data_IF_620471775464
#
_entry.id   IF_620471775464
#
_cell.length_a   1.000
_cell.length_b   1.000
_cell.length_c   1.000
_cell.angle_alpha   90.00
_cell.angle_beta   90.00
_cell.angle_gamma   90.00
#
_symmetry.space_group_name_H-M   'P 1'
#
loop_
_entity.id
_entity.type
_entity.pdbx_description
1 polymer ?
#
# COMPACT_ATOMS: atom_id res chain seq x y z
N UNK A 1 -10.53 64.29 -43.56
CA UNK A 1 -10.37 62.92 -43.26
C UNK A 1 -10.54 62.50 -41.96
N UNK A 2 -12.30 62.30 -41.80
CA UNK A 2 -12.67 60.82 -41.74
C UNK A 2 -11.89 59.53 -41.44
N UNK A 3 -12.34 59.04 -40.48
CA UNK A 3 -12.46 57.37 -40.43
C UNK A 3 -12.82 56.76 -38.78
N UNK A 4 -14.01 56.65 -38.81
CA UNK A 4 -14.57 55.65 -38.47
C UNK A 4 -14.29 54.65 -37.22
N UNK A 5 -15.04 55.02 -36.00
CA UNK A 5 -15.97 53.82 -35.34
C UNK A 5 -15.55 52.04 -35.26
N UNK A 6 -15.26 51.69 -34.20
CA UNK A 6 -15.26 49.88 -33.93
C UNK A 6 -15.31 50.34 -32.79
N UNK A 7 -16.96 50.79 -31.70
CA UNK A 7 -16.95 49.84 -30.85
C UNK A 7 -18.02 48.66 -30.84
N UNK A 8 -17.44 47.69 -31.21
CA UNK A 8 -17.57 46.49 -31.14
C UNK A 8 -17.78 45.53 -29.64
N UNK A 9 -18.45 46.00 -29.49
CA UNK A 9 -19.46 44.66 -29.19
C UNK A 9 -18.63 43.59 -28.17
N UNK A 10 -17.77 43.56 -26.89
CA UNK A 10 -17.84 42.89 -26.32
C UNK A 10 -18.42 42.16 -24.77
N UNK A 11 -19.58 42.58 -25.16
CA UNK A 11 -20.25 41.86 -23.81
C UNK A 11 -19.96 40.57 -24.06
N UNK A 12 -19.41 39.84 -23.13
CA UNK A 12 -18.83 38.58 -22.66
C UNK A 12 -20.63 38.07 -22.19
N UNK A 13 -20.97 37.19 -22.68
CA UNK A 13 -22.07 36.28 -22.09
C UNK A 13 -21.37 35.36 -21.53
N UNK A 14 -21.33 36.01 -20.02
CA UNK A 14 -20.86 35.28 -18.99
C UNK A 14 -21.99 34.74 -19.00
N UNK A 15 -22.52 33.88 -19.33
CA UNK A 15 -23.43 32.32 -18.68
C UNK A 15 -23.03 31.91 -17.78
N UNK A 16 -23.57 32.40 -16.91
CA UNK A 16 -23.69 31.61 -15.28
C UNK A 16 -24.45 30.37 -15.82
N UNK A 17 -23.73 29.26 -15.89
CA UNK A 17 -23.79 28.06 -16.27
C UNK A 17 -23.81 27.57 -13.92
N UNK A 18 -24.84 27.59 -13.55
CA UNK A 18 -25.23 27.47 -12.88
C UNK A 18 -25.28 26.00 -13.01
N UNK A 19 -24.07 25.06 -12.81
CA UNK A 19 -23.85 23.72 -12.35
C UNK A 19 -24.85 23.50 -10.94
N UNK A 20 -25.78 23.22 -11.22
CA UNK A 20 -26.64 22.39 -10.01
C UNK A 20 -26.06 21.51 -9.77
N UNK A 21 -25.48 21.65 -8.69
CA UNK A 21 -24.70 20.78 -8.18
C UNK A 21 -26.43 19.68 -7.73
N UNK A 22 -25.76 18.19 -8.57
CA UNK A 22 -27.03 17.84 -8.65
C UNK A 22 -27.43 16.85 -6.58
N UNK A 23 -27.93 17.53 -5.94
CA UNK A 23 -28.23 17.52 -4.39
C UNK A 23 -28.32 15.75 -4.52
N UNK A 24 -27.12 14.85 -3.83
CA UNK A 24 -27.21 13.61 -4.05
C UNK A 24 -28.73 13.49 -2.58
N UNK A 25 -28.60 11.87 -2.68
CA UNK A 25 -29.95 11.69 -2.13
C UNK A 25 -29.33 11.39 -0.83
N UNK A 26 -30.07 10.91 0.20
CA UNK A 26 -29.83 10.60 1.91
C UNK A 26 -29.30 9.17 1.58
N UNK A 27 -29.82 8.69 0.74
CA UNK A 27 -29.38 6.63 0.61
C UNK A 27 -27.58 6.88 -0.08
N UNK A 28 -27.95 7.74 -1.40
CA UNK A 28 -26.52 8.02 -1.63
C UNK A 28 -25.21 8.50 -0.75
N UNK A 29 -25.89 9.45 0.43
CA UNK A 29 -25.09 9.75 0.83
C UNK A 29 -24.88 8.83 2.18
N UNK A 30 -25.28 7.79 2.36
CA UNK A 30 -25.19 6.94 3.29
C UNK A 30 -24.40 5.98 3.07
N UNK A 31 -24.49 5.22 1.55
CA UNK A 31 -23.43 4.43 1.03
C UNK A 31 -22.10 5.03 0.90
N UNK A 32 -22.31 6.13 0.22
CA UNK A 32 -20.48 7.04 0.84
C UNK A 32 -20.40 7.35 1.70
N UNK A 33 -20.86 7.22 2.65
CA UNK A 33 -19.92 7.44 4.16
C UNK A 33 -19.93 6.46 4.70
N UNK A 34 -20.67 5.42 4.49
CA UNK A 34 -20.48 3.80 5.10
C UNK A 34 -19.48 3.30 4.43
N UNK A 35 -19.25 3.38 3.13
CA UNK A 35 -17.29 3.07 1.76
C UNK A 35 -16.45 3.78 3.20
N UNK A 36 -17.11 4.91 3.45
CA UNK A 36 -15.07 6.17 4.26
C UNK A 36 -14.86 5.68 5.28
N UNK A 37 -16.36 4.48 6.13
CA UNK A 37 -16.14 5.09 7.18
C UNK A 37 -16.28 5.81 7.96
N UNK A 38 -17.10 6.52 8.04
CA UNK A 38 -17.50 8.15 8.72
C UNK A 38 -18.85 8.07 9.71
N UNK A 39 -17.93 7.28 10.80
CA UNK A 39 -18.71 7.26 11.73
C UNK A 39 -20.14 8.14 12.05
N UNK A 40 -19.36 9.51 12.50
CA UNK A 40 -20.34 10.54 12.52
C UNK A 40 -21.45 11.31 11.75
N UNK A 41 -20.65 11.35 10.58
CA UNK A 41 -21.71 11.63 9.38
C UNK A 41 -22.63 10.63 9.34
N UNK A 42 -22.89 8.91 9.14
CA UNK A 42 -23.77 7.91 9.58
C UNK A 42 -24.89 8.47 11.11
N UNK A 43 -24.02 8.72 11.81
CA UNK A 43 -24.63 8.89 12.78
C UNK A 43 -25.19 10.22 13.12
N UNK A 44 -25.25 11.23 11.82
CA UNK A 44 -26.55 12.29 12.05
C UNK A 44 -27.06 12.21 10.75
N UNK A 45 -27.09 10.94 10.13
CA UNK A 45 -28.32 10.84 8.92
C UNK A 45 -28.62 9.58 9.11
N UNK A 46 -28.83 8.25 10.42
CA UNK A 46 -29.50 7.40 10.58
C UNK A 46 -30.29 7.33 11.79
N UNK A 47 -31.88 7.35 11.70
CA UNK A 47 -32.37 7.92 12.66
C UNK A 47 -32.01 6.48 14.08
N UNK A 48 -32.75 7.24 15.33
CA UNK A 48 -32.43 6.70 16.28
C UNK A 48 -32.69 4.75 16.36
N UNK A 49 -34.15 4.60 15.81
CA UNK A 49 -34.71 3.64 15.54
C UNK A 49 -34.29 2.49 14.45
N UNK A 50 -32.77 2.81 14.00
CA UNK A 50 -32.51 2.47 12.50
C UNK A 50 -31.90 0.69 12.82
N UNK A 51 -32.25 0.41 11.84
CA UNK A 51 -32.18 -1.26 11.72
C UNK A 51 -31.62 -1.55 9.96
N UNK A 52 -30.52 -2.84 10.23
CA UNK A 52 -29.68 -3.25 9.17
C UNK A 52 -29.95 -4.67 9.14
N UNK A 53 -30.62 -5.08 8.53
CA UNK A 53 -31.36 -6.19 7.93
C UNK A 53 -30.72 -6.78 6.64
N UNK A 54 -30.14 -8.15 6.82
CA UNK A 54 -29.91 -9.27 5.98
C UNK A 54 -30.80 -10.25 5.63
N UNK A 55 -31.77 -10.38 4.17
CA UNK A 55 -33.21 -11.55 4.33
C UNK A 55 -32.22 -12.66 4.61
N UNK A 56 -31.12 -13.35 4.53
CA UNK A 56 -30.89 -14.29 4.39
C UNK A 56 -30.12 -14.67 5.97
N UNK A 57 -30.39 -13.77 7.31
CA UNK A 57 -29.78 -13.57 8.59
C UNK A 57 -31.58 -13.51 9.33
N UNK A 58 -31.49 -14.11 10.35
CA UNK A 58 -32.94 -13.48 11.20
C UNK A 58 -32.41 -12.79 12.36
N UNK A 59 -31.55 -12.01 12.31
CA UNK A 59 -30.21 -11.03 12.77
C UNK A 59 -30.77 -9.68 12.71
N UNK A 60 -31.50 -8.70 12.86
CA UNK A 60 -31.47 -7.29 12.87
C UNK A 60 -30.61 -6.57 13.57
N UNK A 61 -29.50 -6.00 13.02
CA UNK A 61 -28.49 -5.19 13.68
C UNK A 61 -29.11 -3.48 13.56
N UNK A 62 -29.00 -3.37 15.18
CA UNK A 62 -29.76 -2.06 15.67
C UNK A 62 -28.51 -0.81 15.51
N UNK A 63 -29.08 0.12 15.42
CA UNK A 63 -28.12 1.62 15.43
C UNK A 63 -27.01 1.44 16.17
N UNK A 64 -27.03 1.12 17.28
CA UNK A 64 -25.57 0.81 18.27
C UNK A 64 -24.61 0.01 17.62
N UNK A 65 -24.76 -1.63 17.44
CA UNK A 65 -24.15 -2.29 16.95
C UNK A 65 -23.60 -2.12 15.54
N UNK A 66 -24.63 -1.72 14.83
CA UNK A 66 -24.02 -0.92 13.19
C UNK A 66 -23.45 -0.48 13.82
N UNK A 67 -22.82 1.08 14.01
CA UNK A 67 -21.93 2.01 14.32
C UNK A 67 -20.64 1.70 15.16
N UNK A 68 -20.86 0.76 16.59
CA UNK A 68 -19.75 0.55 17.18
C UNK A 68 -19.28 -1.20 17.08
N UNK A 69 -19.78 -2.14 15.82
CA UNK A 69 -19.75 -3.68 15.59
C UNK A 69 -19.35 -3.77 14.21
N UNK A 70 -20.72 -3.35 13.54
CA UNK A 70 -20.31 -3.72 12.09
C UNK A 70 -19.81 -2.57 11.50
N UNK A 71 -19.54 -1.10 11.45
CA UNK A 71 -19.10 -0.08 10.92
C UNK A 71 -17.27 -0.63 11.08
N UNK A 72 -17.17 -0.95 12.18
CA UNK A 72 -15.73 -0.99 13.25
C UNK A 72 -15.08 -2.60 12.22
N UNK A 73 -15.62 -3.71 12.16
CA UNK A 73 -15.34 -4.85 11.15
C UNK A 73 -15.28 -4.94 9.95
N UNK A 74 -16.10 -3.24 9.78
CA UNK A 74 -16.35 -3.24 8.24
C UNK A 74 -15.32 -2.72 7.69
N UNK A 75 -14.42 -1.75 8.42
CA UNK A 75 -13.06 -0.75 8.65
C UNK A 75 -11.75 -1.68 8.35
N UNK A 76 -11.67 -2.72 9.54
CA UNK A 76 -11.10 -4.00 9.57
C UNK A 76 -10.51 -4.13 8.70
N UNK A 77 -11.56 -4.76 7.78
CA UNK A 77 -11.57 -5.68 6.68
C UNK A 77 -11.91 -5.17 5.37
N UNK A 78 -11.66 -3.55 5.44
CA UNK A 78 -11.39 -2.96 4.33
C UNK A 78 -12.65 -3.22 2.84
N UNK A 79 -14.23 -3.40 3.81
CA UNK A 79 -15.28 -3.84 3.02
C UNK A 79 -15.81 -2.32 3.18
N UNK A 80 -16.57 -2.64 1.55
CA UNK A 80 -17.25 -1.88 0.79
C UNK A 80 -18.29 -2.61 -0.14
N UNK A 81 -19.15 -1.52 -0.21
CA UNK A 81 -19.57 -2.00 -1.45
C UNK A 81 -19.57 -1.45 -2.49
N UNK A 82 -19.63 -1.59 -3.74
CA UNK A 82 -19.57 -1.34 -5.37
C UNK A 82 -20.94 -1.29 -5.86
N UNK A 83 -21.23 0.00 -6.12
CA UNK A 83 -22.44 0.17 -6.89
C UNK A 83 -21.91 -0.59 -8.22
N UNK A 84 -23.27 -1.19 -8.47
CA UNK A 84 -23.14 -2.31 -10.17
C UNK A 84 -24.45 -1.25 -10.99
N UNK A 85 -25.36 -1.06 -10.24
CA UNK A 85 -26.62 -0.87 -10.83
C UNK A 85 -27.50 0.10 -9.88
N UNK A 86 -27.90 1.58 -10.85
CA UNK A 86 -29.14 2.02 -9.42
C UNK A 86 -30.05 2.08 -10.41
N UNK A 87 -31.26 1.86 -10.26
CA UNK A 87 -32.22 1.92 -11.32
C UNK A 87 -32.64 3.21 -11.93
N UNK A 88 -33.18 3.53 -12.73
CA UNK A 88 -33.67 4.51 -13.50
C UNK A 88 -34.77 5.45 -12.99
N UNK A 89 -35.24 6.49 -12.05
CA UNK A 89 -36.35 7.12 -12.76
C UNK A 89 -37.35 6.83 -11.70
N UNK A 90 -37.29 6.24 -10.84
CA UNK A 90 -38.11 6.11 -9.23
C UNK A 90 -37.81 5.55 -7.75
N UNK A 91 -37.37 4.50 -8.01
CA UNK A 91 -36.49 3.97 -6.54
C UNK A 91 -35.16 4.36 -6.61
N UNK A 92 -35.07 6.04 -5.85
CA UNK A 92 -34.03 6.68 -5.90
C UNK A 92 -33.16 5.83 -4.40
N UNK A 93 -33.66 4.77 -4.02
CA UNK A 93 -33.45 4.33 -2.67
C UNK A 93 -32.66 2.27 -2.87
N UNK A 94 -32.94 2.11 -4.31
CA UNK A 94 -32.69 0.69 -4.60
C UNK A 94 -31.20 0.62 -5.38
N UNK A 95 -30.17 -0.11 -4.45
CA UNK A 95 -29.14 -0.61 -5.61
C UNK A 95 -28.88 -2.37 -5.88
N UNK A 96 -28.22 -2.39 -6.75
CA UNK A 96 -27.54 -3.37 -6.50
C UNK A 96 -26.03 -3.08 -6.60
N UNK A 97 -25.74 -3.69 -5.63
CA UNK A 97 -24.36 -3.68 -4.69
C UNK A 97 -23.46 -5.10 -4.98
N UNK A 98 -22.28 -4.56 -4.98
CA UNK A 98 -21.05 -5.77 -4.74
C UNK A 98 -20.14 -6.04 -3.50
N UNK A 99 -20.12 -6.41 -2.63
CA UNK A 99 -19.47 -6.58 -1.58
C UNK A 99 -18.53 -6.96 -1.56
N UNK A 100 -17.54 -6.24 -1.77
CA UNK A 100 -15.75 -6.12 -1.60
C UNK A 100 -15.23 -6.12 -0.48
N UNK A 101 -14.82 -7.24 0.41
CA UNK A 101 -14.04 -7.22 1.51
C UNK A 101 -12.90 -8.01 1.30
N UNK A 102 -11.73 -7.66 2.50
CA UNK A 102 -10.50 -8.08 2.58
C UNK A 102 -10.41 -9.49 2.87
N UNK A 103 -11.48 -9.75 3.68
CA UNK A 103 -11.54 -11.40 4.03
C UNK A 103 -12.01 -11.93 3.01
N UNK A 104 -12.59 -11.65 1.98
CA UNK A 104 -13.50 -12.32 0.18
C UNK A 104 -12.28 -12.81 -0.86
N UNK A 105 -11.52 -11.11 -0.42
CA UNK A 105 -10.59 -11.48 -1.42
C UNK A 105 -9.57 -12.84 -1.10
N UNK A 106 -8.61 -12.70 0.49
CA UNK A 106 -7.99 -13.07 0.66
C UNK A 106 -8.20 -14.63 0.76
N UNK A 107 -9.70 -14.76 0.56
CA UNK A 107 -10.39 -16.78 0.80
C UNK A 107 -10.57 -17.12 -0.75
N UNK A 108 -9.87 -15.93 -1.78
CA UNK A 108 -10.92 -16.42 -2.71
C UNK A 108 -11.76 -16.57 -3.92
N UNK A 109 -12.68 -15.80 -2.64
CA UNK A 109 -14.16 -15.82 -2.81
C UNK A 109 -14.96 -14.63 -4.09
N UNK A 110 -15.43 -15.24 -5.08
CA UNK A 110 -16.27 -14.19 -6.09
C UNK A 110 -17.05 -13.42 -4.80
N UNK A 111 -17.08 -11.77 -5.79
CA UNK A 111 -17.39 -11.13 -4.68
C UNK A 111 -18.96 -10.94 -4.69
N UNK A 112 -19.87 -11.75 -3.71
CA UNK A 112 -21.37 -11.51 -4.01
C UNK A 112 -21.87 -10.17 -4.21
N UNK A 113 -22.78 -10.06 -4.71
CA UNK A 113 -24.12 -9.01 -5.10
C UNK A 113 -25.09 -9.13 -4.00
N UNK A 114 -25.22 -8.03 -4.00
CA UNK A 114 -26.68 -8.06 -2.86
C UNK A 114 -27.62 -6.61 -3.63
N UNK A 115 -28.88 -6.97 -3.45
CA UNK A 115 -30.30 -6.43 -3.85
C UNK A 115 -29.86 -5.25 -2.77
N UNK A 116 -29.46 -4.22 -2.46
CA UNK A 116 -29.55 -3.38 -1.53
C UNK A 116 -30.56 -2.23 -1.77
N UNK A 117 -32.01 -1.78 -0.19
CA UNK A 117 -32.82 -1.15 -0.25
C UNK A 117 -32.64 -0.30 1.19
N UNK A 118 -32.62 1.16 1.09
CA UNK A 118 -32.07 1.91 1.91
C UNK A 118 -33.92 2.75 2.15
N UNK A 119 -33.96 2.32 3.03
CA UNK A 119 -35.87 3.64 3.19
C UNK A 119 -35.04 4.84 4.51
N UNK A 120 -35.86 5.98 4.00
CA UNK A 120 -35.55 7.21 4.82
C UNK A 120 -36.78 7.65 4.95
N UNK A 121 -36.78 8.33 6.23
CA UNK A 121 -37.59 9.12 7.17
C UNK A 121 -37.01 10.15 7.58
N UNK A 122 -37.71 11.26 7.15
CA UNK A 122 -37.79 12.30 7.30
C UNK A 122 -36.20 13.43 6.86
N UNK A 123 -36.04 12.78 5.49
CA UNK A 123 -34.65 12.81 5.17
C UNK A 123 -33.28 12.49 6.04
N UNK A 124 -33.54 10.94 6.81
CA UNK A 124 -32.88 10.11 7.25
C UNK A 124 -32.70 8.88 6.95
N UNK A 125 -31.92 8.12 7.03
CA UNK A 125 -32.11 6.37 6.81
C UNK A 125 -32.53 5.79 8.00
N UNK A 126 -33.67 5.42 7.83
CA UNK A 126 -34.26 4.38 9.46
C UNK A 126 -33.53 2.97 8.89
N UNK A 127 -33.78 2.34 7.50
CA UNK A 127 -33.68 1.10 7.14
C UNK A 127 -32.63 0.62 6.14
N UNK A 128 -31.55 0.06 6.27
CA UNK A 128 -30.88 -0.79 5.01
C UNK A 128 -31.45 -2.50 5.04
N UNK A 129 -31.70 -3.07 4.01
CA UNK A 129 -32.17 -4.03 3.60
C UNK A 129 -31.02 -4.57 2.49
N UNK A 130 -30.54 -5.79 3.09
CA UNK A 130 -29.57 -6.60 1.90
C UNK A 130 -30.61 -8.28 1.60
N UNK A 131 -30.64 -8.13 -0.06
CA UNK A 131 -31.45 -9.22 -0.51
C UNK A 131 -30.70 -9.86 -1.08
N UNK A 132 -30.60 -11.25 -1.39
CA UNK A 132 -29.84 -12.25 -2.13
C UNK A 132 -29.50 -11.69 -3.59
N UNK A 133 -28.88 -11.72 -4.15
CA UNK A 133 -28.68 -11.71 -5.15
C UNK A 133 -28.93 -12.91 -6.39
N UNK A 134 -29.44 -13.26 -7.52
CA UNK A 134 -29.68 -14.64 -8.27
C UNK A 134 -28.52 -15.83 -8.24
N UNK A 135 -27.44 -14.65 -8.20
CA UNK A 135 -26.02 -15.56 -7.62
C UNK A 135 -25.65 -16.26 -6.13
N UNK A 136 -26.50 -15.75 -5.53
CA UNK A 136 -26.54 -15.60 -3.45
C UNK A 136 -25.95 -17.66 -3.37
N UNK A 137 -26.79 -18.54 -4.04
CA UNK A 137 -26.35 -19.82 -3.58
C UNK A 137 -25.18 -20.59 -4.58
N UNK A 138 -24.50 -20.39 -5.36
CA UNK A 138 -23.26 -20.30 -5.77
C UNK A 138 -22.29 -19.55 -4.84
N UNK A 139 -22.74 -18.67 -4.74
CA UNK A 139 -21.21 -17.71 -3.67
C UNK A 139 -21.62 -18.39 -2.08
N UNK A 140 -22.71 -18.79 -2.17
CA UNK A 140 -22.64 -19.51 -0.30
C UNK A 140 -22.01 -20.81 -0.61
N UNK A 141 -22.18 -21.67 -1.70
CA UNK A 141 -21.64 -22.44 -1.85
C UNK A 141 -20.15 -22.54 -1.95
N UNK A 142 -19.28 -21.42 -3.01
CA UNK A 142 -18.21 -21.10 -2.83
C UNK A 142 -17.34 -20.74 -1.62
N UNK A 143 -18.18 -19.57 -1.10
CA UNK A 143 -17.89 -19.44 0.34
C UNK A 143 -17.06 -20.46 1.69
N UNK A 144 -18.38 -21.47 1.56
CA UNK A 144 -17.63 -22.67 2.00
C UNK A 144 -16.85 -23.62 1.97
N UNK A 145 -16.67 -24.19 0.81
CA UNK A 145 -15.88 -24.74 0.01
C UNK A 145 -14.24 -24.10 0.23
N UNK A 146 -13.78 -22.90 0.05
CA UNK A 146 -13.13 -21.79 0.41
C UNK A 146 -12.42 -21.93 1.57
N UNK A 147 -13.66 -21.59 2.68
CA UNK A 147 -13.83 -21.37 3.69
C UNK A 147 -13.48 -22.80 4.96
N UNK A 148 -14.19 -24.00 4.28
CA UNK A 148 -13.24 -25.01 4.72
C UNK A 148 -12.03 -25.47 4.51
N UNK A 149 -11.73 -25.22 3.41
CA UNK A 149 -9.80 -25.16 3.03
C UNK A 149 -8.91 -24.43 3.79
N UNK A 150 -9.33 -23.24 4.51
CA UNK A 150 -8.62 -22.05 4.95
C UNK A 150 -8.58 -22.75 6.43
N UNK A 151 -10.10 -23.30 7.08
CA UNK A 151 -9.76 -24.25 8.09
C UNK A 151 -9.37 -25.54 8.50
N UNK A 152 -9.56 -26.19 7.64
CA UNK A 152 -8.28 -27.18 7.22
C UNK A 152 -6.84 -26.66 7.65
N UNK A 153 -6.39 -25.71 6.59
CA UNK A 153 -5.06 -25.48 7.07
C UNK A 153 -4.84 -24.91 7.96
N UNK A 154 -5.57 -23.83 9.15
CA UNK A 154 -5.62 -23.12 10.10
C UNK A 154 -5.70 -24.93 11.46
N UNK A 155 -5.97 -25.59 11.14
CA UNK A 155 -6.09 -26.56 12.13
C UNK A 155 -4.72 -27.42 12.07
N UNK A 156 -4.09 -27.23 10.96
CA UNK A 156 -2.76 -27.90 10.63
C UNK A 156 -1.44 -27.09 11.04
N UNK A 157 -1.59 -25.45 10.68
CA UNK A 157 -0.66 -24.81 11.47
C UNK A 157 -0.96 -23.83 12.37
N UNK A 158 -2.17 -24.00 13.30
CA UNK A 158 -2.44 -23.01 14.18
C UNK A 158 -3.31 -24.08 15.47
N UNK A 159 -2.70 -25.48 15.34
CA UNK A 159 -3.57 -26.49 16.31
C UNK A 159 -4.08 -25.96 17.58
N UNK A 160 -3.63 -24.94 18.49
CA UNK A 160 -3.65 -24.13 19.83
C UNK A 160 -4.45 -22.90 19.27
N UNK A 161 -5.47 -22.79 18.20
CA UNK A 161 -6.44 -21.73 17.80
C UNK A 161 -7.87 -22.42 17.98
N UNK A 162 -9.03 -21.63 19.11
CA UNK A 162 -10.02 -22.20 18.78
C UNK A 162 -10.74 -21.91 17.81
N UNK A 163 -10.93 -21.80 16.55
CA UNK A 163 -11.64 -20.88 15.66
C UNK A 163 -13.31 -20.69 15.88
N UNK A 164 -13.69 -21.69 17.11
CA UNK A 164 -14.73 -20.79 16.91
C UNK A 164 -15.27 -19.82 18.62
N UNK A 165 -13.82 -19.68 18.84
CA UNK A 165 -13.79 -18.47 19.82
C UNK A 165 -13.18 -17.12 19.06
N UNK A 166 -13.01 -17.39 17.20
CA UNK A 166 -12.14 -16.55 17.03
C UNK A 166 -12.47 -15.39 16.79
N UNK A 167 -13.25 -14.48 17.71
CA UNK A 167 -14.00 -13.40 17.39
C UNK A 167 -13.24 -11.87 17.10
N UNK A 168 -11.67 -11.61 16.96
CA UNK A 168 -11.22 -10.22 16.59
C UNK A 168 -10.89 -11.21 15.08
N UNK A 169 -11.42 -9.64 14.36
CA UNK A 169 -11.40 -9.68 12.87
C UNK A 169 -9.66 -9.30 12.75
N UNK A 170 -9.10 -8.73 12.94
CA UNK A 170 -7.77 -8.28 13.20
C UNK A 170 -6.76 -9.01 12.71
N UNK A 171 -7.28 -10.33 14.09
CA UNK A 171 -6.12 -11.35 14.14
C UNK A 171 -6.79 -12.59 12.65
N UNK A 172 -8.25 -12.62 12.80
CA UNK A 172 -8.39 -13.47 11.48
C UNK A 172 -8.04 -13.03 10.53
N UNK A 173 -7.45 -11.51 9.53
CA UNK A 173 -7.07 -11.21 8.63
C UNK A 173 -5.58 -11.42 8.86
N UNK A 174 -4.77 -11.70 9.54
CA UNK A 174 -3.46 -12.14 10.00
C UNK A 174 -3.32 -13.26 9.46
N UNK A 175 -3.96 -14.53 9.91
CA UNK A 175 -4.44 -15.94 9.77
C UNK A 175 -4.45 -16.09 8.01
N UNK A 176 -5.58 -15.38 7.57
CA UNK A 176 -5.54 -15.30 6.28
C UNK A 176 -4.67 -14.87 5.22
N UNK A 177 -3.88 -13.93 5.87
CA UNK A 177 -2.30 -13.59 4.75
C UNK A 177 -1.50 -14.73 4.95
N UNK A 178 -1.30 -15.27 6.09
CA UNK A 178 -0.28 -16.07 6.22
C UNK A 178 -0.88 -17.87 5.28
N UNK A 179 -2.05 -17.83 5.15
CA UNK A 179 -3.28 -18.83 4.30
C UNK A 179 -2.58 -18.56 2.86
N UNK A 180 -3.03 -16.97 2.79
CA UNK A 180 -2.36 -16.83 0.96
C UNK A 180 -1.13 -16.83 1.01
N UNK A 181 0.16 -16.64 1.86
CA UNK A 181 1.67 -16.65 1.61
C UNK A 181 1.81 -18.04 1.32
N UNK A 182 1.43 -18.86 2.44
CA UNK A 182 1.72 -20.56 2.31
C UNK A 182 0.94 -21.16 0.86
N UNK A 183 0.12 -20.65 0.17
CA UNK A 183 -0.53 -21.12 -1.18
C UNK A 183 0.72 -20.67 -2.13
N UNK A 184 1.68 -19.73 -1.68
CA UNK A 184 2.78 -18.77 -2.96
C UNK A 184 1.75 -18.18 -3.75
N UNK A 185 0.62 -17.37 -3.30
CA UNK A 185 -0.19 -16.60 -4.38
C UNK A 185 0.26 -15.28 -3.92
N UNK A 186 0.58 -14.45 -4.96
CA UNK A 186 0.67 -12.67 -5.14
C UNK A 186 -0.06 -12.35 -4.61
N UNK A 187 -0.43 -11.28 -3.49
CA UNK A 187 -1.49 -10.92 -3.47
C UNK A 187 -2.05 -9.81 -4.48
N UNK A 188 -1.47 -10.17 -5.61
CA UNK A 188 -1.99 -8.93 -6.52
C UNK A 188 -2.52 -10.05 -7.96
N UNK A 189 -2.33 -11.12 -7.58
CA UNK A 189 -3.08 -12.20 -8.46
C UNK A 189 -4.85 -11.94 -7.81
N UNK A 190 -5.25 -12.00 -6.68
CA UNK A 190 -6.14 -12.22 -6.38
C UNK A 190 -7.18 -11.19 -6.89
N UNK A 191 -8.46 -10.94 -6.48
CA UNK A 191 -9.28 -10.19 -7.21
C UNK A 191 -9.07 -8.57 -6.81
N UNK A 192 -9.13 -8.12 -7.99
CA UNK A 192 -8.87 -6.29 -7.43
C UNK A 192 -10.14 -5.68 -6.78
N UNK A 193 -10.21 -4.94 -6.01
CA UNK A 193 -10.88 -3.72 -5.38
C UNK A 193 -11.47 -3.12 -6.92
N UNK A 194 -12.71 -2.06 -6.81
CA UNK A 194 -12.82 -1.19 -7.43
C UNK A 194 -12.89 0.10 -6.18
N UNK A 195 -11.89 0.91 -7.14
CA UNK A 195 -11.29 2.18 -6.26
C UNK A 195 -12.54 3.36 -6.62
N UNK A 196 -13.14 2.99 -7.41
CA UNK A 196 -13.84 4.10 -7.75
C UNK A 196 -15.21 4.19 -6.56
N UNK A 197 -15.67 3.66 -5.84
CA UNK A 197 -16.94 3.49 -5.06
C UNK A 197 -16.89 3.92 -3.82
N UNK A 198 -16.17 4.60 -2.97
CA UNK A 198 -16.24 5.38 -2.14
C UNK A 198 -14.88 5.97 -1.33
N UNK A 199 -14.65 7.02 -1.43
CA UNK A 199 -13.26 7.60 -1.05
C UNK A 199 -12.66 7.18 -2.23
N UNK A 200 -11.92 7.86 -2.93
CA UNK A 200 -10.71 8.91 -2.80
C UNK A 200 -10.06 9.20 -1.13
N UNK A 201 -9.43 7.58 -0.96
CA UNK A 201 -8.93 7.75 -0.18
C UNK A 201 -7.69 8.65 -0.49
N UNK A 202 -7.73 9.75 0.92
CA UNK A 202 -6.18 10.34 0.37
C UNK A 202 -5.39 9.18 1.15
N UNK A 203 -5.24 8.05 0.64
CA UNK A 203 -4.08 7.48 0.20
C UNK A 203 -3.08 8.50 -1.03
N UNK A 204 -2.49 8.81 -0.65
CA UNK A 204 -1.19 8.87 -1.66
C UNK A 204 -1.24 7.36 -2.34
N UNK A 205 -2.09 6.93 -3.21
CA UNK A 205 -1.61 6.26 -3.78
C UNK A 205 -1.22 5.07 -3.22
N UNK A 206 -1.54 4.23 -2.48
CA UNK A 206 -0.58 3.51 -1.43
C UNK A 206 0.24 2.75 -2.24
N UNK A 207 -0.92 1.70 -3.28
CA UNK A 207 -0.42 0.80 -3.99
C UNK A 207 0.14 1.43 -5.32
N UNK A 208 -0.18 2.52 -6.25
CA UNK A 208 0.15 2.79 -7.17
C UNK A 208 1.49 3.47 -6.98
N UNK A 209 1.88 4.59 -5.70
CA UNK A 209 3.17 4.50 -5.23
C UNK A 209 3.88 3.62 -4.71
N UNK A 210 3.39 2.12 -4.09
CA UNK A 210 4.53 0.89 -4.11
C UNK A 210 4.50 0.30 -5.63
N UNK A 211 4.13 0.46 -6.17
CA UNK A 211 4.29 0.05 -7.84
C UNK A 211 5.04 1.21 -8.63
N UNK A 212 4.98 2.22 -8.15
CA UNK A 212 5.50 3.45 -8.89
C UNK A 212 7.08 3.37 -8.08
N UNK A 213 7.13 2.88 -6.81
CA UNK A 213 8.27 3.02 -5.84
C UNK A 213 8.85 1.88 -6.52
N UNK A 214 8.67 0.33 -7.18
CA UNK A 214 9.42 -0.86 -7.42
C UNK A 214 10.23 -0.25 -8.65
N UNK A 215 11.82 -1.08 -8.12
CA UNK A 215 12.30 -0.44 -8.99
C UNK A 215 12.15 -1.45 -10.33
N UNK A 216 12.24 -0.56 -11.66
CA UNK A 216 12.27 -1.03 -13.55
C UNK A 216 13.89 -0.67 -13.42
N UNK A 217 14.29 -1.86 -14.41
CA UNK A 217 15.38 -1.65 -14.95
C UNK A 217 15.20 -0.67 -15.98
N UNK A 218 16.45 0.41 -16.35
CA UNK A 218 15.96 1.48 -17.53
C UNK A 218 16.91 1.64 -18.33
N UNK A 219 18.06 0.95 -17.83
CA UNK A 219 19.44 0.63 -18.75
C UNK A 219 19.84 2.47 -18.98
N UNK A 220 19.64 2.92 -18.12
CA UNK A 220 19.97 5.15 -18.05
C UNK A 220 21.32 5.10 -18.69
N UNK A 221 22.24 4.21 -17.94
CA UNK A 221 23.87 5.11 -18.05
C UNK A 221 24.65 3.23 -18.95
N UNK A 222 25.85 4.32 -19.52
CA UNK A 222 26.29 2.74 -20.12
C UNK A 222 27.48 2.62 -18.84
N UNK A 223 28.41 1.60 -18.80
CA UNK A 223 29.21 1.21 -18.11
C UNK A 223 30.19 1.96 -17.61
N UNK A 224 30.57 3.07 -18.71
CA UNK A 224 31.45 4.09 -18.90
C UNK A 224 30.80 5.05 -17.73
N UNK A 225 29.47 5.68 -18.07
CA UNK A 225 29.10 6.50 -17.54
C UNK A 225 28.84 6.69 -15.84
N UNK A 226 28.54 5.50 -15.93
CA UNK A 226 28.11 4.59 -14.46
C UNK A 226 29.77 4.95 -13.18
N UNK A 227 30.68 4.45 -14.04
CA UNK A 227 32.46 4.36 -13.42
C UNK A 227 32.13 5.61 -13.34
N UNK A 228 31.57 6.66 -14.35
CA UNK A 228 32.50 8.26 -13.85
C UNK A 228 31.69 9.20 -12.66
N UNK A 229 30.84 8.72 -12.17
CA UNK A 229 29.69 8.86 -11.04
C UNK A 229 31.28 9.02 -9.59
N UNK A 230 30.58 10.06 -9.04
CA UNK A 230 30.80 9.59 -7.17
C UNK A 230 30.13 8.94 -6.55
N UNK A 231 31.05 7.82 -5.83
CA UNK A 231 32.29 7.79 -5.05
C UNK A 231 33.23 7.35 -6.19
N UNK A 232 32.57 6.49 -7.21
CA UNK A 232 33.43 5.12 -7.75
C UNK A 232 34.45 6.08 -9.03
N UNK A 233 34.38 7.52 -9.64
CA UNK A 233 35.47 7.94 -10.13
C UNK A 233 36.41 8.07 -9.13
N UNK A 234 36.80 8.19 -7.89
CA UNK A 234 37.61 8.40 -7.20
C UNK A 234 38.47 7.43 -6.37
N UNK A 235 37.50 6.11 -6.44
CA UNK A 235 37.64 5.13 -5.82
C UNK A 235 39.08 4.43 -6.46
N UNK A 236 39.90 3.81 -5.57
CA UNK A 236 40.88 2.64 -6.10
C UNK A 236 40.64 1.64 -5.68
N UNK A 237 39.72 1.27 -4.98
CA UNK A 237 38.98 0.23 -4.91
C UNK A 237 37.90 0.64 -4.11
N UNK A 238 36.70 -0.59 -4.49
CA UNK A 238 35.64 -0.41 -3.44
C UNK A 238 35.52 -2.11 -2.79
N UNK A 239 34.88 -1.96 -1.27
CA UNK A 239 34.76 -3.18 -0.81
C UNK A 239 33.56 -3.71 -0.13
N UNK A 240 33.00 -4.44 -0.84
CA UNK A 240 31.98 -4.85 0.45
C UNK A 240 32.23 -5.54 1.82
N UNK A 241 31.70 -4.81 2.64
CA UNK A 241 31.94 -5.60 4.25
C UNK A 241 30.72 -6.12 5.35
N UNK A 242 30.66 -6.74 5.92
CA UNK A 242 29.71 -6.82 7.21
C UNK A 242 30.91 -6.29 8.23
N UNK A 243 30.29 -5.58 9.30
CA UNK A 243 30.26 -4.85 10.29
C UNK A 243 29.41 -4.94 11.41
N UNK A 244 29.63 -4.75 13.07
CA UNK A 244 28.65 -4.11 13.85
C UNK A 244 28.67 -2.86 14.49
N UNK A 245 28.00 -2.08 14.17
CA UNK A 245 27.87 -0.90 14.40
C UNK A 245 27.21 -1.13 15.75
N UNK A 246 27.54 -0.21 17.08
CA UNK A 246 26.58 -0.81 18.50
C UNK A 246 25.93 0.94 18.34
N UNK A 247 26.02 2.19 17.62
CA UNK A 247 25.50 3.26 17.89
C UNK A 247 24.11 3.28 16.79
N UNK A 248 23.06 3.25 17.83
CA UNK A 248 21.84 3.03 17.78
C UNK A 248 21.49 4.31 17.18
N UNK A 249 22.18 5.46 17.21
CA UNK A 249 21.96 6.67 15.96
C UNK A 249 21.92 6.47 15.05
N UNK A 250 21.11 6.28 13.98
CA UNK A 250 21.08 6.13 12.66
C UNK A 250 20.60 8.19 12.16
N UNK A 251 21.56 8.37 11.02
CA UNK A 251 21.42 9.68 10.27
C UNK A 251 21.49 9.34 8.86
N UNK A 252 20.61 9.64 7.95
CA UNK A 252 20.18 9.60 6.62
C UNK A 252 21.59 9.96 5.96
N UNK A 253 22.11 10.86 6.04
CA UNK A 253 23.87 11.71 6.02
C UNK A 253 24.71 11.85 7.89
N UNK A 254 25.58 10.45 7.90
CA UNK A 254 26.43 10.70 9.05
C UNK A 254 26.94 11.89 9.16
N UNK A 255 26.72 12.38 10.59
CA UNK A 255 27.27 13.10 11.14
C UNK A 255 28.43 12.95 11.75
N UNK A 256 29.09 12.05 11.85
CA UNK A 256 30.36 11.57 12.71
C UNK A 256 30.23 10.54 11.67
N UNK A 257 31.64 10.35 10.63
CA UNK A 257 31.95 8.95 9.47
C UNK A 257 32.74 7.78 10.91
N UNK A 258 31.87 6.98 10.24
CA UNK A 258 31.57 5.61 11.14
C UNK A 258 32.54 4.54 10.87
N UNK A 259 32.71 4.47 9.48
CA UNK A 259 33.81 3.84 8.76
C UNK A 259 35.18 4.52 8.45
N UNK A 260 35.95 5.10 9.61
CA UNK A 260 37.36 5.48 9.34
C UNK A 260 38.90 4.13 9.09
N UNK A 261 38.65 3.03 9.82
CA UNK A 261 39.48 2.23 9.73
C UNK A 261 38.86 0.62 9.16
N UNK A 262 39.42 0.27 7.84
CA UNK A 262 38.83 -1.45 8.09
C UNK A 262 39.31 -2.60 8.67
N UNK A 263 39.67 -1.90 9.69
CA UNK A 263 39.78 -3.29 10.38
C UNK A 263 38.42 -3.69 11.46
N UNK A 264 37.48 -2.44 11.50
CA UNK A 264 35.81 -2.53 12.08
C UNK A 264 35.18 -3.78 11.21
N UNK A 265 35.79 -4.30 10.14
CA UNK A 265 34.97 -5.04 9.19
C UNK A 265 35.17 -6.58 9.72
N UNK A 266 33.87 -7.52 9.59
CA UNK A 266 33.92 -8.63 10.20
C UNK A 266 34.38 -9.54 9.14
N UNK A 267 33.66 -9.11 7.77
CA UNK A 267 34.49 -9.96 6.53
C UNK A 267 34.62 -8.71 5.48
N UNK A 268 35.16 -9.01 4.43
CA UNK A 268 35.46 -8.26 3.39
C UNK A 268 35.74 -8.73 2.44
N UNK A 269 35.15 -7.98 1.11
CA UNK A 269 35.27 -8.40 0.06
C UNK A 269 35.89 -7.28 -0.93
N UNK A 270 37.08 -7.21 -1.84
CA UNK A 270 37.40 -6.49 -2.55
C UNK A 270 36.61 -6.89 -4.07
N UNK A 271 36.03 -5.51 -4.63
CA UNK A 271 35.23 -5.75 -6.09
C UNK A 271 36.09 -5.78 -7.15
N UNK A 272 35.81 -7.18 -7.94
CA UNK A 272 36.36 -7.04 -9.34
C UNK A 272 35.58 -5.89 -10.29
N UNK A 273 36.46 -5.66 -11.41
CA UNK A 273 35.56 -5.00 -12.12
C UNK A 273 34.11 -5.37 -13.11
N UNK A 274 34.37 -6.97 -12.86
CA UNK A 274 33.36 -7.49 -13.02
C UNK A 274 31.58 -7.05 -12.31
N UNK A 275 32.48 -6.94 -11.08
CA UNK A 275 31.50 -6.45 -9.76
C UNK A 275 31.37 -5.12 -9.76
N UNK A 276 31.94 -4.35 -9.77
CA UNK A 276 31.82 -2.86 -9.82
C UNK A 276 30.49 -2.91 -11.30
N UNK A 277 31.01 -3.36 -12.21
CA UNK A 277 29.93 -3.07 -12.82
C UNK A 277 28.52 -3.65 -13.01
N UNK A 278 28.18 -5.02 -12.04
CA UNK A 278 27.47 -4.82 -11.38
C UNK A 278 26.68 -4.19 -10.69
N UNK A 279 27.52 -3.98 -9.99
CA UNK A 279 26.79 -3.08 -8.36
C UNK A 279 26.82 -1.59 -8.66
N UNK A 280 27.49 -1.04 -10.13
CA UNK A 280 26.51 -0.05 -10.22
C UNK A 280 25.67 0.40 -11.03
N UNK A 281 25.07 -1.01 -12.00
CA UNK A 281 24.42 -1.31 -12.39
C UNK A 281 23.15 -1.09 -11.86
N UNK A 282 23.02 -2.03 -10.82
CA UNK A 282 22.03 -1.76 -9.53
C UNK A 282 21.67 -0.44 -8.69
N UNK A 283 22.77 0.27 -8.93
CA UNK A 283 22.58 2.15 -8.17
C UNK A 283 22.33 2.81 -9.41
N UNK A 284 22.81 2.67 -10.42
CA UNK A 284 22.44 3.75 -11.39
C UNK A 284 21.30 3.52 -12.29
N UNK A 285 21.12 1.93 -13.10
CA UNK A 285 20.19 1.43 -13.95
C UNK A 285 18.86 0.91 -13.15
N UNK A 286 18.73 0.91 -12.17
CA UNK A 286 17.83 0.63 -11.64
C UNK A 286 17.28 1.55 -10.79
N UNK A 287 15.78 2.30 -11.19
CA UNK A 287 14.99 3.28 -10.67
C UNK A 287 13.29 3.11 -10.33
N UNK A 288 12.70 3.97 -9.66
CA UNK A 288 11.46 3.92 -10.03
C UNK A 288 10.67 4.01 -10.90
N UNK A 289 9.87 3.07 -11.46
CA UNK A 289 8.58 3.09 -12.41
C UNK A 289 8.10 3.91 -13.20
N UNK A 290 7.78 5.16 -11.48
CA UNK A 290 7.09 6.49 -12.06
C UNK A 290 7.73 7.23 -11.11
N UNK A 291 8.45 8.43 -11.09
CA UNK A 291 8.98 9.44 -10.40
C UNK A 291 7.37 10.31 -10.00
N UNK A 292 6.63 9.89 -9.00
CA UNK A 292 5.87 10.83 -8.15
C UNK A 292 6.10 11.35 -6.71
N UNK A 293 6.43 12.41 -6.32
CA UNK A 293 6.43 12.63 -5.29
C UNK A 293 6.12 11.73 -4.07
N UNK A 294 6.57 10.96 -3.78
CA UNK A 294 6.21 10.01 -2.19
C UNK A 294 6.90 10.87 -1.48
N UNK A 295 5.96 11.10 -0.63
CA UNK A 295 6.17 11.34 0.63
C UNK A 295 6.61 10.44 1.17
N UNK A 296 7.97 10.32 2.04
CA UNK A 296 8.97 9.45 2.85
C UNK A 296 7.88 9.06 3.73
N UNK A 297 6.59 7.94 3.97
CA UNK A 297 6.38 7.60 5.39
C UNK A 297 7.75 7.19 6.08
N UNK A 298 8.54 8.08 6.62
CA UNK A 298 9.29 7.43 7.46
C UNK A 298 8.20 7.65 9.22
N UNK A 299 7.78 6.01 9.23
CA UNK A 299 7.61 5.45 10.84
C UNK A 299 9.24 5.28 11.35
N UNK A 300 9.58 6.28 11.98
CA UNK A 300 10.48 6.18 13.22
C UNK A 300 10.77 4.31 13.52
N UNK A 301 11.26 3.60 13.05
CA UNK A 301 11.20 1.99 13.60
C UNK A 301 12.59 2.14 14.25
N UNK A 302 12.45 1.71 15.62
CA UNK A 302 14.04 1.46 16.35
C UNK A 302 14.62 0.56 15.57
N UNK A 303 15.36 0.88 14.22
CA UNK A 303 16.55 -0.15 13.68
C UNK A 303 17.34 -0.45 14.36
N UNK A 304 18.13 -1.46 15.29
CA UNK A 304 19.08 -2.01 15.69
C UNK A 304 20.39 -1.89 14.47
N UNK A 305 21.31 -1.22 14.46
CA UNK A 305 22.73 -1.26 14.02
C UNK A 305 22.76 -1.37 12.54
N UNK A 306 23.87 -0.67 11.89
CA UNK A 306 24.13 -0.80 10.58
C UNK A 306 25.03 -2.27 10.42
N UNK A 307 25.01 -2.60 9.43
CA UNK A 307 25.76 -4.17 9.70
C UNK A 307 26.31 -4.38 8.75
N UNK A 308 25.85 -4.03 7.27
CA UNK A 308 27.13 -3.90 5.95
C UNK A 308 27.42 -2.73 5.54
N UNK A 309 28.04 -2.71 4.42
CA UNK A 309 28.62 -1.43 4.02
C UNK A 309 29.17 -1.86 2.50
N UNK A 310 28.74 -0.30 1.40
CA UNK A 310 29.84 -0.55 0.69
C UNK A 310 30.96 0.34 0.58
N UNK A 311 32.32 0.07 0.78
CA UNK A 311 33.37 1.36 1.12
C UNK A 311 34.35 1.26 -0.11
N UNK A 312 34.37 2.78 0.03
CA UNK A 312 35.30 3.14 -0.97
C UNK A 312 36.83 3.58 -0.48
N UNK A 313 37.24 2.92 -1.15
CA UNK A 313 38.96 3.59 -0.42
C UNK A 313 39.87 4.22 -1.07
N UNK A 314 40.44 5.07 -1.08
CA UNK A 314 41.94 6.03 -1.91
C UNK A 314 43.07 5.50 -2.04
N UNK A 315 43.70 6.19 -2.90
CA UNK A 315 44.90 5.40 -2.90
C UNK A 315 46.19 4.78 -1.81
N UNK A 316 45.65 5.43 -0.39
CA UNK A 316 46.55 5.26 0.32
C UNK A 316 46.12 4.42 1.48
N UNK A 317 45.23 3.54 0.93
CA UNK A 317 43.88 2.10 1.89
C UNK A 317 43.31 2.77 2.24
N UNK A 318 43.03 3.79 2.81
CA UNK A 318 42.04 4.95 3.76
C UNK A 318 41.05 4.73 3.26
N UNK A 319 39.58 4.17 3.76
CA UNK A 319 38.10 4.70 3.78
C UNK A 319 38.03 6.33 3.68
N UNK A 320 37.61 6.75 2.38
CA UNK A 320 36.87 8.19 2.26
C UNK A 320 35.34 8.11 1.93
N UNK A 321 34.74 7.31 1.76
CA UNK A 321 33.41 7.29 1.61
C UNK A 321 32.63 5.76 1.63
N UNK A 322 31.51 5.78 1.96
CA UNK A 322 31.00 4.88 2.57
C UNK A 322 28.95 4.90 2.08
N UNK A 323 28.59 3.37 1.38
CA UNK A 323 26.91 3.36 1.73
C UNK A 323 26.83 2.49 3.10
N UNK A 324 25.82 2.46 3.78
CA UNK A 324 26.25 1.60 5.09
C UNK A 324 24.53 1.35 4.73
N UNK A 325 24.07 -0.32 5.32
CA UNK A 325 22.80 -0.66 4.98
C UNK A 325 22.54 -1.53 6.47
N UNK A 326 21.63 -1.50 7.23
CA UNK A 326 20.72 -2.44 8.11
C UNK A 326 19.53 -3.67 7.49
N UNK A 327 19.61 -4.52 6.56
CA UNK A 327 18.65 -4.75 5.66
C UNK A 327 17.83 -5.20 5.94
N UNK A 328 17.80 -5.68 7.58
CA UNK A 328 16.87 -6.28 8.54
C UNK A 328 15.29 -5.61 8.31
N UNK A 329 15.97 -4.13 8.93
CA UNK A 329 14.98 -2.88 8.84
C UNK A 329 15.14 -1.95 7.82
N UNK A 330 15.81 -2.57 6.30
CA UNK A 330 15.52 -1.19 5.64
C UNK A 330 15.86 0.37 5.72
N UNK A 331 17.27 0.01 6.52
CA UNK A 331 17.81 1.25 6.53
C UNK A 331 19.16 1.80 6.02
N UNK A 332 19.38 2.94 5.27
CA UNK A 332 20.85 3.42 5.21
C UNK A 332 21.34 4.57 5.44
N UNK A 333 22.59 4.39 5.34
CA UNK A 333 23.19 5.74 5.78
C UNK A 333 24.38 5.99 5.18
N UNK A 334 24.58 7.08 4.28
CA UNK A 334 25.75 7.72 3.66
C UNK A 334 26.59 8.35 4.26
N UNK A 335 28.14 8.39 3.91
CA UNK A 335 28.50 8.49 4.64
C UNK A 335 29.06 10.10 4.36
N UNK A 336 28.58 10.86 3.22
CA UNK A 336 28.51 12.04 2.94
C UNK A 336 27.04 12.47 1.89
N UNK A 337 26.81 13.95 1.80
CA UNK A 337 25.75 14.27 0.84
C UNK A 337 26.32 14.43 -0.83
N UNK A 338 27.70 13.94 -0.59
CA UNK A 338 27.86 14.00 -2.28
C UNK A 338 28.08 12.48 -2.36
N UNK A 339 27.78 11.43 -1.77
CA UNK A 339 27.62 10.12 -2.39
C UNK A 339 26.18 10.04 -2.97
N UNK A 340 26.37 9.64 -4.43
CA UNK A 340 24.91 9.16 -4.40
C UNK A 340 24.70 7.91 -5.29
N UNK A 341 23.91 6.53 -5.04
CA UNK A 341 23.75 5.92 -5.74
C UNK A 341 22.78 5.09 -6.56
N UNK A 342 21.94 6.49 -7.13
CA UNK A 342 20.84 6.63 -8.10
C UNK A 342 19.42 6.64 -6.97
N UNK A 343 18.31 6.14 -7.62
CA UNK A 343 17.61 6.36 -6.77
C UNK A 343 16.69 5.55 -5.65
N UNK A 344 16.35 5.38 -4.71
CA UNK A 344 15.88 4.35 -3.63
C UNK A 344 14.73 4.03 -3.91
N UNK A 345 14.58 3.12 -5.09
CA UNK A 345 13.09 2.05 -5.18
C UNK A 345 12.82 0.89 -3.96
N UNK A 346 12.20 0.65 -3.94
CA UNK A 346 11.67 -0.52 -2.97
C UNK A 346 12.34 -1.40 -3.09
N UNK A 347 12.64 -2.24 -4.41
CA UNK A 347 13.71 -3.74 -4.42
C UNK A 347 14.87 -3.26 -4.54
N UNK A 348 15.51 -2.32 -4.75
CA UNK A 348 16.52 -1.83 -4.63
C UNK A 348 17.86 -2.58 -3.72
N UNK A 349 17.06 -1.74 -1.97
CA UNK A 349 18.01 -2.95 -1.50
C UNK A 349 18.21 -4.45 -1.28
N UNK A 350 16.59 -4.73 -1.82
CA UNK A 350 16.77 -6.61 -2.02
C UNK A 350 17.99 -7.37 -2.92
N UNK A 351 18.20 -6.52 -4.12
CA UNK A 351 19.13 -6.61 -5.09
C UNK A 351 20.33 -6.34 -4.65
N UNK A 352 20.92 -5.23 -3.99
CA UNK A 352 21.79 -5.09 -3.25
C UNK A 352 22.33 -6.24 -1.89
N UNK A 353 21.41 -6.74 -1.31
CA UNK A 353 21.45 -7.65 -0.52
C UNK A 353 21.49 -8.88 -0.92
N UNK A 354 20.78 -9.18 -2.32
CA UNK A 354 21.80 -10.57 -3.17
C UNK A 354 23.11 -9.97 -3.40
N UNK A 355 23.19 -9.21 -3.76
CA UNK A 355 24.39 -8.96 -4.46
C UNK A 355 25.88 -9.25 -3.53
N UNK A 356 25.46 -8.82 -2.31
CA UNK A 356 25.87 -8.98 -0.81
C UNK A 356 26.41 -10.71 -0.94
N UNK A 357 25.00 -11.39 -1.01
CA UNK A 357 25.10 -13.26 -0.28
C UNK A 357 26.12 -13.34 -1.29
N UNK A 358 26.05 -13.09 -3.17
CA UNK A 358 26.74 -13.61 -3.85
C UNK A 358 28.08 -13.48 -3.77
N UNK A 359 28.24 -12.47 -3.30
CA UNK A 359 30.00 -12.07 -2.93
C UNK A 359 30.63 -12.66 -1.33
N UNK A 360 29.45 -13.66 -0.89
CA UNK A 360 30.63 -14.06 0.30
C UNK A 360 30.37 -12.77 1.90
N UNK A 361 29.23 -12.17 1.77
CA UNK A 361 29.41 -11.10 2.60
C UNK A 361 28.07 -12.09 3.54
N UNK A 362 28.46 -12.00 4.78
CA UNK A 362 27.43 -11.87 5.70
C UNK A 362 26.48 -10.58 5.72
N UNK A 363 24.85 -11.08 5.45
CA UNK A 363 24.22 -10.29 5.97
C UNK A 363 24.01 -10.37 7.46
N UNK A 364 23.82 -9.25 8.04
CA UNK A 364 22.98 -8.41 9.73
C UNK A 364 21.64 -9.16 9.64
N UNK A 365 20.87 -9.85 10.20
CA UNK A 365 19.97 -9.77 10.26
C UNK A 365 19.14 -8.75 11.08
#
# INVERSE_FOLDING_TARGET
MKIKTSLCLLLTVMGCMTISAQKTSTADQFLNYLNKYQKKELTAIITPDFKFKRQFSTKTTGRKEFLDSYLEDSQTLIAKFKVIKKPDGKNQNYYVVEDQSQYLKLLDVQFPKWNMTITTVAGKVSQVLLAPSDDYDTYIAELNSKGEEFNTWMHENYPEVDLTKLTDVSQTLEYLNNYVDSKGILSSYLQKYDESTGAAVTESNNDEIFDNMTCVYRKTYTEAKRASFYPFNKAKKVLLISFNDEDWKLDYFSKTTKITDLAIANTSKELTKSDLNKLTDICYNYGYKKMELVKTLIEEVECSALKNAIVFVDENNRPFEYIAFSFGCDTIEFSSQKVSYGDECTTKRELLKQFFISKGIEIGE
#
